data_IF_582302144655
#
_entry.id   IF_582302144655
#
_cell.length_a   1.000
_cell.length_b   1.000
_cell.length_c   1.000
_cell.angle_alpha   90.00
_cell.angle_beta   90.00
_cell.angle_gamma   90.00
#
_symmetry.space_group_name_H-M   'P 1'
#
loop_
_entity.id
_entity.type
_entity.pdbx_description
1 polymer ?
#
# COMPACT_ATOMS: atom_id res chain seq x y z
N UNK A 1 -6.85 -2.03 9.90
CA UNK A 1 -6.12 -1.35 8.50
C UNK A 1 -7.08 0.26 8.36
N UNK A 2 -8.19 0.06 8.81
CA UNK A 2 -8.86 1.01 8.41
C UNK A 2 -8.22 2.67 9.60
N UNK A 3 -8.23 2.15 10.83
CA UNK A 3 -7.23 3.30 11.55
C UNK A 3 -5.93 3.46 11.26
N UNK A 4 -4.91 2.56 10.53
CA UNK A 4 -3.68 3.08 9.82
C UNK A 4 -4.22 4.39 8.47
N UNK A 5 -5.03 4.31 7.24
CA UNK A 5 -5.27 4.74 6.80
C UNK A 5 -6.14 6.20 6.89
N UNK A 6 -6.68 6.27 7.96
CA UNK A 6 -7.26 6.83 8.74
C UNK A 6 -6.79 8.07 9.52
N UNK A 7 -5.57 7.60 9.85
CA UNK A 7 -4.73 8.53 11.02
C UNK A 7 -3.01 8.65 9.67
N UNK A 8 -3.28 9.86 9.04
CA UNK A 8 -2.52 10.17 7.60
C UNK A 8 -1.15 10.98 8.71
N UNK A 9 -1.58 11.33 10.02
CA UNK A 9 -0.81 12.34 10.46
C UNK A 9 0.17 11.02 11.35
N UNK A 10 -0.13 9.79 10.96
CA UNK A 10 0.91 8.65 12.03
C UNK A 10 1.21 8.46 10.83
N UNK A 11 0.73 8.04 10.04
CA UNK A 11 1.33 6.68 8.96
C UNK A 11 1.57 7.67 7.50
N UNK A 12 2.57 8.68 7.33
CA UNK A 12 2.57 9.65 6.30
C UNK A 12 3.10 8.86 5.32
N UNK A 13 2.68 9.14 4.00
CA UNK A 13 3.36 8.39 2.80
C UNK A 13 2.73 6.75 2.70
N UNK A 14 1.90 6.43 3.61
CA UNK A 14 1.00 4.83 3.29
C UNK A 14 -0.30 5.11 2.83
N UNK A 15 -0.02 4.70 1.02
CA UNK A 15 -0.55 4.53 0.73
C UNK A 15 -1.74 3.48 0.40
N UNK A 16 -2.39 3.36 -0.79
CA UNK A 16 -3.62 2.24 -1.31
C UNK A 16 -2.56 0.89 -1.17
N UNK A 17 -1.54 1.04 -1.77
CA UNK A 17 -0.33 -0.09 -1.82
C UNK A 17 0.27 -0.61 -0.95
N UNK A 18 1.05 0.77 -0.44
CA UNK A 18 1.78 0.37 1.03
C UNK A 18 1.14 -0.36 2.36
N UNK A 19 -0.37 -0.01 2.13
CA UNK A 19 -0.96 -0.86 3.49
C UNK A 19 -0.80 -2.08 3.38
N UNK A 20 -1.17 -3.52 2.50
CA UNK A 20 -0.98 -4.26 1.94
C UNK A 20 -0.01 -4.87 1.47
N UNK A 21 1.31 -4.36 1.49
CA UNK A 21 2.84 -4.67 2.20
C UNK A 21 2.98 -4.62 3.44
N UNK A 22 2.49 -3.30 4.35
CA UNK A 22 3.35 -3.59 5.34
C UNK A 22 2.41 -4.53 6.43
N UNK A 23 1.21 -4.83 6.28
CA UNK A 23 -0.03 -6.16 6.40
C UNK A 23 1.29 -7.05 6.46
N UNK A 24 1.78 -7.32 4.94
CA UNK A 24 1.95 -8.47 4.79
C UNK A 24 3.41 -9.00 5.35
N UNK A 25 4.25 -7.66 5.59
CA UNK A 25 5.58 -7.71 6.15
C UNK A 25 5.73 -7.72 7.72
N UNK A 26 4.61 -7.30 8.26
CA UNK A 26 4.13 -7.43 9.61
C UNK A 26 3.43 -8.93 10.33
N UNK A 27 3.08 -9.74 9.41
CA UNK A 27 2.45 -11.03 9.25
C UNK A 27 0.82 -10.73 9.97
N UNK A 28 0.14 -9.53 9.54
CA UNK A 28 -1.12 -9.79 10.27
C UNK A 28 -2.38 -9.92 9.57
N UNK A 29 -3.22 -10.26 9.59
CA UNK A 29 -4.41 -11.06 8.67
C UNK A 29 -5.40 -9.51 8.67
N UNK A 30 -5.92 -9.35 6.76
CA UNK A 30 -6.39 -8.45 6.90
C UNK A 30 -7.84 -7.41 7.45
N UNK A 31 -8.35 -8.22 8.60
CA UNK A 31 -9.73 -8.06 9.22
C UNK A 31 -9.18 -8.03 10.49
N UNK A 32 -8.35 -8.05 10.94
CA UNK A 32 -7.74 -7.98 12.94
C UNK A 32 -8.47 -5.91 12.72
N UNK A 33 -8.89 -5.58 14.35
CA UNK A 33 -9.34 -4.62 14.84
C UNK A 33 -8.37 -4.12 15.41
N UNK A 34 -8.66 -2.72 15.47
CA UNK A 34 -7.28 -1.94 15.79
C UNK A 34 -7.23 -2.21 17.14
N UNK A 35 -7.83 -2.81 17.94
CA UNK A 35 -7.61 -3.16 19.62
C UNK A 35 -6.09 -4.55 19.48
N UNK A 36 -7.12 -5.70 18.43
CA UNK A 36 -5.93 -6.68 18.20
C UNK A 36 -5.22 -5.88 17.97
N UNK A 37 -4.58 -4.81 17.05
CA UNK A 37 -3.53 -4.81 17.00
C UNK A 37 -2.11 -3.85 17.66
N UNK A 38 -3.32 -2.89 18.10
CA UNK A 38 -2.67 -1.86 19.19
C UNK A 38 -2.72 -2.09 20.65
N UNK A 39 -3.19 -2.97 21.17
CA UNK A 39 -2.92 -3.32 22.64
C UNK A 39 -1.79 -4.85 22.25
N UNK A 40 -1.39 -5.25 21.25
CA UNK A 40 -0.51 -6.11 21.35
C UNK A 40 0.92 -5.52 21.16
N UNK A 41 1.84 -5.55 22.23
CA UNK A 41 2.93 -4.93 21.78
C UNK A 41 3.46 -5.81 20.86
N UNK A 42 3.41 -6.83 20.47
CA UNK A 42 4.47 -7.78 19.38
C UNK A 42 4.08 -7.01 18.22
N UNK A 43 2.37 -7.22 17.54
CA UNK A 43 1.79 -6.88 16.71
C UNK A 43 1.82 -5.18 16.26
N UNK A 44 1.86 -4.26 17.50
CA UNK A 44 1.77 -2.52 16.87
C UNK A 44 4.14 -2.95 16.74
N UNK A 45 4.80 -3.70 17.29
CA UNK A 45 5.75 -3.86 17.28
C UNK A 45 6.32 -4.05 16.04
N UNK A 46 6.01 -5.18 15.34
CA UNK A 46 5.75 -5.44 14.02
C UNK A 46 5.54 -4.56 12.61
N UNK A 47 4.36 -3.87 12.76
CA UNK A 47 4.00 -3.24 12.20
C UNK A 47 4.45 -2.05 11.90
N UNK A 48 5.29 -1.46 13.15
CA UNK A 48 6.38 -0.14 13.20
C UNK A 48 7.44 -0.54 12.19
N UNK A 49 7.84 -1.67 12.98
CA UNK A 49 8.95 -2.74 11.81
C UNK A 49 9.08 -2.49 10.44
N UNK A 50 7.95 -2.66 9.80
CA UNK A 50 7.41 -3.21 8.69
C UNK A 50 7.34 -1.83 8.26
N UNK A 51 6.83 -0.74 8.45
CA UNK A 51 7.18 0.16 8.14
C UNK A 51 8.07 1.23 8.03
N UNK A 52 9.26 1.10 8.91
CA UNK A 52 10.84 1.47 9.27
C UNK A 52 11.41 0.89 8.18
N UNK A 53 11.35 -0.75 7.68
CA UNK A 53 11.72 -1.33 6.51
C UNK A 53 11.40 -1.00 5.32
N UNK A 54 10.18 -1.03 4.84
CA UNK A 54 9.53 -0.70 3.29
C UNK A 54 10.14 0.78 3.74
N UNK A 55 10.33 1.90 4.06
CA UNK A 55 10.60 3.19 3.99
C UNK A 55 12.61 3.22 3.80
N UNK A 56 13.23 2.46 4.53
CA UNK A 56 14.47 2.26 4.83
C UNK A 56 14.90 1.39 3.07
N UNK A 57 13.74 0.36 2.47
CA UNK A 57 14.12 -0.27 1.21
C UNK A 57 13.51 0.44 0.40
N UNK A 58 12.61 1.26 0.39
CA UNK A 58 12.76 2.39 -0.59
C UNK A 58 13.77 3.50 -1.09
N UNK A 59 14.77 3.91 -0.08
CA UNK A 59 15.60 4.47 -0.17
C UNK A 59 16.69 3.81 -0.59
N UNK A 60 17.12 2.84 -0.21
CA UNK A 60 18.40 1.90 -0.19
C UNK A 60 18.34 0.76 -1.13
N UNK A 61 16.72 0.45 -2.39
CA UNK A 61 16.97 -0.48 -3.14
C UNK A 61 15.92 0.03 -3.97
N UNK A 62 14.72 0.76 -4.09
CA UNK A 62 14.06 1.08 -4.53
C UNK A 62 14.59 2.82 -5.32
N UNK A 63 15.07 3.45 -4.81
CA UNK A 63 15.08 4.66 -5.30
C UNK A 63 16.68 4.63 -6.28
N UNK A 64 17.57 3.89 -6.75
CA UNK A 64 17.97 3.74 -7.42
C UNK A 64 17.56 3.11 -8.52
N UNK A 65 16.53 1.88 -8.62
CA UNK A 65 15.51 1.80 -9.77
C UNK A 65 14.99 3.02 -10.53
N UNK A 66 14.36 3.65 -9.41
CA UNK A 66 13.52 5.09 -10.15
C UNK A 66 14.56 5.89 -10.42
N UNK A 67 15.52 6.15 -10.14
CA UNK A 67 16.12 7.31 -10.62
C UNK A 67 16.65 7.50 -11.78
N UNK A 68 17.01 6.09 -12.53
CA UNK A 68 17.39 5.67 -13.46
C UNK A 68 16.05 6.46 -14.93
N UNK A 69 14.81 6.22 -14.61
CA UNK A 69 14.00 6.51 -14.95
C UNK A 69 13.51 8.26 -14.94
N UNK A 70 14.13 8.74 -14.18
CA UNK A 70 14.31 10.14 -14.07
C UNK A 70 14.62 11.20 -15.41
N UNK A 71 14.14 11.87 -16.09
CA UNK A 71 13.78 12.92 -16.80
C UNK A 71 13.96 13.86 -16.42
N UNK A 72 14.45 14.82 -15.83
CA UNK A 72 14.24 16.36 -15.45
C UNK A 72 13.18 15.71 -14.14
N UNK A 73 12.65 16.55 -14.38
CA UNK A 73 11.30 16.23 -13.07
C UNK A 73 9.97 15.32 -13.23
N UNK A 74 10.10 14.58 -14.56
CA UNK A 74 9.22 13.38 -14.60
C UNK A 74 9.93 12.03 -15.02
N UNK A 75 9.04 11.17 -14.65
CA UNK A 75 9.66 9.81 -14.70
C UNK A 75 8.55 9.04 -15.88
N UNK A 76 10.13 8.55 -16.98
CA UNK A 76 9.62 8.14 -18.25
C UNK A 76 9.97 6.30 -18.30
N UNK A 77 9.04 5.48 -18.20
CA UNK A 77 8.82 4.30 -17.23
C UNK A 77 8.13 3.44 -18.90
N UNK A 78 8.54 2.78 -19.67
CA UNK A 78 7.85 1.92 -20.18
C UNK A 78 7.26 0.59 -19.61
N UNK A 79 6.18 -0.50 -20.25
CA UNK A 79 5.57 -1.49 -19.32
C UNK A 79 5.80 -1.96 -18.91
N UNK A 80 7.54 -2.72 -19.98
CA UNK A 80 7.96 -3.80 -19.12
C UNK A 80 8.65 -3.15 -17.63
N UNK A 81 9.40 -1.88 -17.88
CA UNK A 81 9.87 -1.12 -16.60
C UNK A 81 8.88 -0.87 -15.39
N UNK A 82 7.61 -0.83 -15.72
CA UNK A 82 6.71 -0.90 -14.58
C UNK A 82 6.34 -2.23 -14.46
N UNK A 83 6.24 -3.13 -15.00
CA UNK A 83 6.68 -4.77 -14.47
C UNK A 83 7.16 -4.94 -13.92
N UNK A 84 8.54 -4.81 -13.80
CA UNK A 84 10.16 -4.43 -13.11
C UNK A 84 10.15 -4.19 -11.60
N UNK A 85 8.86 -2.88 -11.52
CA UNK A 85 8.71 -2.90 -9.92
C UNK A 85 7.64 -3.72 -9.53
N UNK A 86 6.70 -4.28 -10.12
CA UNK A 86 5.64 -5.00 -9.68
C UNK A 86 6.06 -6.31 -8.75
N UNK A 87 7.71 -6.79 -9.46
CA UNK A 87 8.67 -7.80 -8.96
C UNK A 87 8.96 -7.26 -7.64
N UNK A 88 9.06 -5.90 -7.13
CA UNK A 88 9.53 -5.52 -6.03
C UNK A 88 8.41 -5.34 -4.96
N UNK A 89 6.93 -5.51 -5.28
CA UNK A 89 5.82 -5.99 -4.28
C UNK A 89 6.17 -6.95 -3.95
N UNK A 90 5.24 -7.50 -2.66
CA UNK A 90 5.17 -8.74 -1.97
C UNK A 90 3.68 -9.03 -2.08
N UNK A 91 3.13 -8.72 -2.20
CA UNK A 91 1.95 -8.78 -2.46
C UNK A 91 0.62 -7.77 -3.02
N UNK A 92 1.22 -6.68 -3.64
CA UNK A 92 -0.13 -5.59 -3.71
C UNK A 92 -0.20 -6.17 -5.36
N UNK A 93 -1.49 -6.26 -6.06
CA UNK A 93 -1.95 -6.92 -7.12
C UNK A 93 -0.97 -7.83 -8.26
N UNK A 94 -0.14 -8.54 -7.28
CA UNK A 94 -0.05 -9.59 -8.00
C UNK A 94 -0.59 -11.02 -7.55
N UNK A 95 -0.18 -11.76 -8.52
CA UNK A 95 -1.24 -13.44 -8.59
C UNK A 95 -0.87 -13.84 -7.55
N UNK A 96 0.28 -14.04 -7.64
CA UNK A 96 0.98 -14.95 -6.23
C UNK A 96 2.05 -14.36 -5.78
N UNK A 97 2.83 -14.71 -4.46
CA UNK A 97 3.64 -13.99 -3.53
C UNK A 97 4.27 -14.83 -3.26
N UNK A 98 6.12 -14.66 -3.63
CA UNK A 98 6.83 -16.10 -2.88
C UNK A 98 7.34 -15.85 -1.59
N UNK A 99 6.85 -16.46 -1.06
CA UNK A 99 7.26 -16.98 0.84
C UNK A 99 8.25 -17.71 0.93
N UNK A 100 8.61 -17.57 2.55
CA UNK A 100 9.68 -18.74 3.14
C UNK A 100 9.19 -19.86 3.23
N UNK A 101 9.93 -20.93 3.35
CA UNK A 101 8.88 -22.11 3.73
C UNK A 101 8.51 -21.94 5.81
N UNK A 102 8.83 -21.66 6.54
CA UNK A 102 8.26 -21.22 7.85
C UNK A 102 7.22 -20.28 7.19
N UNK A 103 7.11 -19.07 6.40
CA UNK A 103 5.91 -18.74 6.74
C UNK A 103 4.84 -19.27 5.69
N UNK A 104 5.11 -20.77 4.72
CA UNK A 104 4.12 -21.19 4.32
C UNK A 104 3.60 -22.41 5.33
N UNK A 105 4.41 -22.66 6.21
CA UNK A 105 3.95 -23.46 7.17
C UNK A 105 2.86 -22.81 8.08
N UNK A 106 3.49 -21.72 8.98
CA UNK A 106 2.32 -20.92 9.44
C UNK A 106 1.55 -20.42 8.55
N UNK A 107 1.31 -20.19 7.59
CA UNK A 107 -0.38 -20.46 6.81
C UNK A 107 -0.66 -21.07 6.78
N UNK A 108 -0.09 -22.42 6.67
CA UNK A 108 -0.87 -23.69 6.81
C UNK A 108 -1.79 -24.15 7.84
N UNK A 109 -0.73 -23.54 9.01
CA UNK A 109 -1.17 -23.96 10.48
C UNK A 109 -2.60 -23.44 10.74
N UNK A 110 -2.49 -21.68 9.85
CA UNK A 110 -3.83 -21.04 9.95
C UNK A 110 -5.17 -21.11 9.44
N UNK A 111 -4.54 -21.96 8.65
CA UNK A 111 -5.88 -22.50 7.58
C UNK A 111 -6.51 -23.61 8.64
N UNK A 112 -5.31 -24.47 8.66
CA UNK A 112 -5.77 -26.03 9.56
C UNK A 112 -6.59 -25.31 10.53
N UNK A 113 -5.83 -24.46 11.32
CA UNK A 113 -7.18 -23.96 12.52
C UNK A 113 -8.31 -23.18 11.94
N UNK A 114 -8.33 -22.86 11.19
CA UNK A 114 -10.00 -22.22 10.35
C UNK A 114 -10.58 -23.13 10.44
N UNK A 115 -10.26 -24.35 9.62
CA UNK A 115 -10.70 -25.43 9.17
C UNK A 115 -11.53 -26.37 10.60
N UNK A 116 -10.33 -26.46 11.84
CA UNK A 116 -11.33 -27.31 13.13
C UNK A 116 -11.92 -25.95 13.87
N UNK A 117 -12.47 -24.78 13.39
CA UNK A 117 -13.65 -23.98 14.27
C UNK A 117 -14.22 -23.59 12.80
N UNK A 118 -14.23 -24.45 11.97
CA UNK A 118 -15.50 -24.17 10.55
C UNK A 118 -16.68 -24.42 11.21
N UNK A 119 -17.27 -25.43 12.04
CA UNK A 119 -18.41 -25.97 12.26
C UNK A 119 -19.00 -25.33 13.79
N UNK A 120 -17.77 -24.69 14.06
CA UNK A 120 -18.26 -23.81 15.91
C UNK A 120 -19.31 -22.53 15.39
N UNK A 121 -20.36 -22.34 16.22
CA UNK A 121 -21.24 -21.05 15.71
C UNK A 121 -20.37 -19.96 15.81
N UNK A 122 -19.46 -19.96 16.90
CA UNK A 122 -18.91 -18.58 17.31
C UNK A 122 -17.57 -19.32 17.92
N UNK A 123 -16.47 -18.67 17.34
CA UNK A 123 -15.34 -18.52 18.28
C UNK A 123 -14.00 -17.59 18.13
N UNK A 124 -13.87 -17.58 19.95
CA UNK A 124 -12.94 -16.50 20.13
C UNK A 124 -11.43 -16.65 19.85
N UNK A 125 -10.94 -15.67 18.91
CA UNK A 125 -9.45 -15.65 18.55
C UNK A 125 -8.61 -15.44 19.83
N UNK A 126 -8.28 -17.08 20.24
CA UNK A 126 -7.49 -16.52 21.42
C UNK A 126 -6.21 -17.20 21.31
N UNK A 127 -4.94 -16.33 21.78
CA UNK A 127 -4.37 -17.08 21.51
C UNK A 127 -3.75 -18.38 22.70
N UNK A 128 -4.24 -19.51 22.46
CA UNK A 128 -3.37 -20.75 23.58
C UNK A 128 -2.07 -21.21 23.23
N UNK A 129 -1.11 -21.81 24.37
CA UNK A 129 0.13 -22.36 22.94
C UNK A 129 -0.15 -23.59 22.54
N UNK A 130 -1.13 -24.37 22.24
CA UNK A 130 -1.52 -25.74 21.43
C UNK A 130 -2.11 -25.33 20.04
N UNK A 131 -2.83 -24.54 19.75
CA UNK A 131 -3.99 -24.69 18.92
C UNK A 131 -4.49 -23.06 18.38
N UNK A 132 -4.35 -22.26 19.20
CA UNK A 132 -3.97 -21.07 18.91
C UNK A 132 -4.40 -20.26 17.88
N UNK A 133 -4.77 -19.46 16.88
CA UNK A 133 -4.60 -18.43 15.42
C UNK A 133 -3.08 -17.82 15.55
N UNK A 134 -2.30 -17.93 15.51
CA UNK A 134 -0.86 -17.63 15.53
C UNK A 134 -0.93 -16.47 14.07
N UNK A 135 0.12 -15.47 14.53
CA UNK A 135 0.40 -14.60 13.30
C UNK A 135 1.43 -15.38 12.05
N UNK A 136 0.95 -15.20 11.36
CA UNK A 136 1.98 -15.19 9.79
C UNK A 136 3.31 -14.77 9.64
N UNK A 137 3.97 -14.79 10.33
CA UNK A 137 5.12 -13.52 10.14
C UNK A 137 6.68 -13.93 10.13
N UNK A 138 7.04 -13.33 8.66
CA UNK A 138 8.66 -13.82 8.62
C UNK A 138 9.43 -12.59 9.05
N UNK A 139 10.29 -12.77 9.93
CA UNK A 139 11.57 -11.85 10.06
C UNK A 139 11.82 -11.43 9.34
N UNK A 140 12.57 -12.14 8.02
CA UNK A 140 13.26 -11.84 6.97
C UNK A 140 12.43 -10.65 6.29
N UNK A 141 11.24 -10.43 5.99
CA UNK A 141 10.39 -9.34 5.47
C UNK A 141 10.81 -8.18 6.22
N UNK A 142 11.52 -7.68 7.19
CA UNK A 142 11.68 -6.92 8.01
C UNK A 142 12.98 -6.73 8.59
N UNK A 143 13.87 -7.60 8.50
CA UNK A 143 15.56 -7.59 8.20
C UNK A 143 16.05 -6.25 8.78
N UNK A 144 16.02 -5.17 7.53
CA UNK A 144 16.39 -3.62 7.78
C UNK A 144 16.21 -3.24 8.87
N UNK A 145 14.96 -3.34 9.94
CA UNK A 145 14.22 -3.03 11.22
C UNK A 145 15.22 -3.81 12.37
N UNK A 146 15.13 -5.43 12.19
CA UNK A 146 15.83 -6.01 13.04
C UNK A 146 17.22 -6.20 13.29
N UNK A 147 17.72 -5.61 12.39
CA UNK A 147 19.49 -5.58 12.30
C UNK A 147 20.26 -3.94 12.66
N UNK A 148 18.67 -2.93 13.47
CA UNK A 148 18.64 -1.68 13.94
C UNK A 148 19.54 -2.16 15.22
N UNK A 149 20.84 -1.62 15.38
CA UNK A 149 21.56 -1.23 17.25
C UNK A 149 20.53 -1.06 17.71
N UNK A 150 20.25 0.23 17.50
CA UNK A 150 19.32 1.38 18.43
C UNK A 150 18.10 1.25 18.25
N UNK A 151 17.13 1.30 19.31
CA UNK A 151 15.56 1.61 19.22
C UNK A 151 14.92 -0.03 18.36
N UNK A 152 15.61 -1.54 18.10
CA UNK A 152 14.92 -2.10 17.69
C UNK A 152 14.54 -3.05 18.88
N UNK A 153 13.15 -3.10 17.82
CA UNK A 153 11.88 -3.87 18.31
C UNK A 153 11.57 -5.33 18.85
N UNK A 154 13.06 -5.97 18.69
CA UNK A 154 12.80 -7.65 18.26
C UNK A 154 12.31 -8.61 19.99
N UNK A 155 12.88 -7.63 20.92
CA UNK A 155 12.36 -7.87 22.29
C UNK A 155 10.50 -7.90 22.59
N UNK A 156 10.31 -6.88 21.80
CA UNK A 156 9.01 -6.55 21.92
C UNK A 156 7.95 -7.91 20.91
N UNK A 157 8.78 -8.27 19.51
CA UNK A 157 7.90 -9.03 18.81
C UNK A 157 7.95 -10.42 19.39
N UNK A 158 9.85 -11.01 20.06
CA UNK A 158 10.18 -12.07 20.35
C UNK A 158 9.74 -12.71 21.82
N UNK A 159 9.85 -11.65 22.81
CA UNK A 159 10.39 -11.47 24.09
C UNK A 159 11.68 -11.34 24.44
N UNK A 160 12.02 -11.10 25.60
CA UNK A 160 13.37 -10.67 25.49
C UNK A 160 14.40 -12.09 25.78
N UNK A 161 14.08 -12.93 26.06
CA UNK A 161 14.98 -13.95 26.07
C UNK A 161 15.37 -14.80 24.77
N UNK A 162 13.93 -15.04 24.26
CA UNK A 162 14.18 -15.76 22.71
C UNK A 162 15.00 -14.67 21.54
N UNK A 163 14.70 -13.19 21.90
CA UNK A 163 15.27 -12.10 21.01
C UNK A 163 16.52 -12.26 21.16
N UNK A 164 16.97 -12.36 22.57
CA UNK A 164 18.70 -12.79 22.94
C UNK A 164 18.97 -14.10 22.52
N UNK A 165 18.39 -14.99 22.46
CA UNK A 165 18.98 -16.24 21.62
C UNK A 165 19.24 -15.87 19.61
N UNK A 166 17.91 -15.67 19.50
CA UNK A 166 18.02 -15.13 18.08
C UNK A 166 19.34 -14.19 17.45
N UNK A 167 19.17 -13.05 18.18
CA UNK A 167 20.27 -12.19 17.76
C UNK A 167 21.69 -13.06 17.92
N UNK A 168 21.84 -14.00 18.95
CA UNK A 168 23.40 -14.81 18.80
C UNK A 168 23.50 -15.55 17.35
N UNK A 169 22.09 -16.21 17.13
CA UNK A 169 22.62 -16.86 16.25
C UNK A 169 22.58 -16.84 15.11
N UNK A 170 22.10 -15.47 14.67
CA UNK A 170 22.11 -14.38 13.39
C UNK A 170 23.50 -13.70 13.67
N UNK A 171 24.48 -13.21 14.61
CA UNK A 171 25.29 -13.02 14.82
C UNK A 171 25.65 -11.51 14.79
N UNK A 172 24.40 -10.85 14.81
CA UNK A 172 23.99 -9.55 15.36
C UNK A 172 24.97 -9.30 16.77
N UNK A 173 24.97 -7.80 16.26
CA UNK A 173 25.39 -7.61 17.63
C UNK A 173 24.94 -7.10 19.03
N UNK A 174 25.69 -7.20 20.55
CA UNK A 174 25.09 -7.16 21.78
C UNK A 174 23.90 -6.42 21.55
N UNK A 175 24.02 -4.86 21.28
CA UNK A 175 23.46 -3.49 21.40
C UNK A 175 22.06 -4.23 21.07
N UNK A 176 22.02 -4.90 19.62
CA UNK A 176 20.57 -5.32 19.80
C UNK A 176 19.92 -5.54 20.15
N UNK A 177 20.23 -6.50 21.02
CA UNK A 177 19.39 -7.09 22.68
C UNK A 177 18.69 -6.17 23.74
N UNK A 178 19.11 -4.78 23.54
CA UNK A 178 18.42 -4.06 24.15
C UNK A 178 16.70 -4.06 24.57
N UNK A 179 16.59 -3.81 25.34
CA UNK A 179 14.81 -4.29 26.08
C UNK A 179 14.23 -2.80 25.91
N UNK A 180 15.21 -1.83 26.01
CA UNK A 180 15.01 -0.79 26.01
C UNK A 180 14.60 0.47 24.87
N UNK A 181 13.06 0.62 24.37
CA UNK A 181 12.66 1.43 23.07
C UNK A 181 11.44 2.42 23.84
N UNK A 182 11.26 3.05 23.51
CA UNK A 182 9.75 4.17 23.50
C UNK A 182 8.91 3.51 23.44
N UNK A 183 8.54 2.56 22.81
CA UNK A 183 7.45 1.39 22.51
C UNK A 183 7.24 0.53 23.58
N UNK A 184 8.48 0.29 24.26
CA UNK A 184 8.72 -0.80 25.12
C UNK A 184 8.07 -0.06 26.84
N UNK A 185 8.89 1.16 26.75
CA UNK A 185 8.49 1.75 28.23
C UNK A 185 6.57 2.10 28.01
N UNK A 186 6.27 2.59 26.90
CA UNK A 186 4.91 2.59 26.67
C UNK A 186 3.96 1.62 27.40
N UNK A 187 4.51 0.51 26.48
CA UNK A 187 3.36 -1.15 26.99
C UNK A 187 3.70 -1.08 28.44
N UNK A 188 4.84 -0.66 29.19
CA UNK A 188 4.89 -1.37 30.74
C UNK A 188 4.46 0.08 31.68
N UNK A 189 4.48 0.70 30.96
CA UNK A 189 3.37 1.76 31.66
C UNK A 189 1.84 1.72 31.57
N UNK A 190 1.38 0.63 30.70
CA UNK A 190 -0.08 0.33 30.51
C UNK A 190 -0.09 -0.76 31.52
N UNK A 191 -0.98 -0.78 32.71
CA UNK A 191 -1.26 -1.60 33.03
C UNK A 191 -2.26 -2.92 32.72
N UNK A 192 -1.41 -3.21 31.27
CA UNK A 192 -1.87 -4.71 30.41
C UNK A 192 -2.15 -5.87 31.39
N UNK A 193 -3.57 -6.11 31.40
CA UNK A 193 -3.82 -7.48 31.60
C UNK A 193 -2.65 -8.56 31.95
N UNK A 194 -2.05 -9.07 32.98
CA UNK A 194 -1.30 -9.88 32.92
C UNK A 194 -1.72 -11.75 31.97
N UNK A 195 -3.04 -11.62 31.57
CA UNK A 195 -3.98 -12.85 30.82
C UNK A 195 -3.17 -12.01 29.53
N UNK A 196 -2.85 -11.10 28.98
CA UNK A 196 -2.33 -10.30 27.41
C UNK A 196 -1.51 -11.88 27.27
N UNK A 197 -1.50 -12.37 26.21
CA UNK A 197 -0.31 -13.32 25.40
C UNK A 197 0.88 -11.91 24.99
N UNK A 198 1.93 -12.18 25.64
CA UNK A 198 2.94 -11.19 25.03
C UNK A 198 2.92 -11.14 23.93
N UNK A 199 3.03 -12.36 23.16
CA UNK A 199 3.66 -12.90 21.30
C UNK A 199 2.21 -13.40 20.83
N UNK A 200 1.72 -13.44 19.76
CA UNK A 200 0.58 -13.97 18.88
C UNK A 200 1.41 -14.92 17.74
N UNK A 201 2.88 -15.00 18.23
CA UNK A 201 3.69 -15.93 17.57
C UNK A 201 4.20 -17.14 18.05
N UNK A 202 3.85 -17.68 16.91
CA UNK A 202 4.50 -19.78 17.57
C UNK A 202 5.72 -19.57 17.75
N UNK A 203 6.58 -19.71 18.96
CA UNK A 203 7.83 -19.25 19.43
C UNK A 203 8.88 -20.92 18.96
N UNK A 204 7.59 -22.01 18.68
CA UNK A 204 8.41 -23.06 18.13
C UNK A 204 8.77 -23.07 17.04
N UNK A 205 8.38 -22.17 15.98
CA UNK A 205 8.95 -22.09 14.29
C UNK A 205 10.01 -20.88 14.18
N UNK A 206 10.37 -20.11 15.28
CA UNK A 206 10.99 -19.37 15.31
C UNK A 206 12.63 -19.73 15.81
N UNK A 207 13.56 -20.63 15.41
CA UNK A 207 14.42 -21.24 15.41
C UNK A 207 15.97 -20.39 14.73
N UNK A 208 15.51 -19.46 14.34
CA UNK A 208 16.67 -18.85 13.48
C UNK A 208 16.15 -17.45 13.00
N UNK A 209 16.86 -16.17 13.18
CA UNK A 209 15.99 -15.89 12.46
C UNK A 209 16.24 -14.68 11.31
N UNK A 210 17.00 -15.20 10.65
CA UNK A 210 17.24 -15.27 8.80
C UNK A 210 17.54 -16.28 8.40
N UNK A 211 17.35 -16.48 7.17
CA UNK A 211 17.05 -17.70 6.77
C UNK A 211 18.86 -17.34 6.24
N UNK A 212 19.75 -18.70 6.49
CA UNK A 212 20.67 -18.97 6.28
C UNK A 212 21.41 -18.39 4.58
N UNK A 213 22.77 -17.95 4.12
CA UNK A 213 22.79 -17.57 2.91
C UNK A 213 22.64 -18.75 1.81
N UNK A 214 23.23 -20.16 2.75
CA UNK A 214 22.82 -21.17 1.68
C UNK A 214 21.44 -21.29 1.62
N UNK A 215 20.54 -21.34 2.27
CA UNK A 215 19.39 -21.01 1.90
C UNK A 215 18.31 -19.87 1.47
N UNK A 216 19.23 -19.33 0.57
CA UNK A 216 18.78 -17.72 0.33
C UNK A 216 18.07 -18.07 -1.42
N UNK A 217 18.12 -19.95 -1.51
CA UNK A 217 17.56 -19.59 -2.94
C UNK A 217 15.88 -21.00 -2.66
N UNK A 218 16.09 -20.85 -1.68
CA UNK A 218 14.64 -21.55 -1.33
C UNK A 218 13.28 -20.47 -1.25
N UNK A 219 13.65 -19.48 -1.06
CA UNK A 219 12.24 -17.97 -0.67
C UNK A 219 11.38 -18.45 -1.67
N UNK A 220 12.08 -19.17 -3.04
CA UNK A 220 11.16 -18.83 -4.18
C UNK A 220 10.31 -20.12 -4.25
N UNK A 221 10.48 -21.60 -3.36
CA UNK A 221 10.05 -22.62 -3.46
C UNK A 221 8.07 -22.51 -3.32
N UNK A 222 8.05 -22.16 -2.67
CA UNK A 222 6.37 -21.21 -2.23
C UNK A 222 5.53 -20.20 -2.64
N UNK A 223 4.45 -20.66 -3.21
CA UNK A 223 3.82 -19.45 -4.14
C UNK A 223 2.61 -19.20 -3.63
N UNK A 224 1.72 -18.90 -2.72
CA UNK A 224 0.31 -18.81 -2.45
C UNK A 224 0.14 -17.58 -3.00
N UNK A 225 -1.74 -18.15 -3.85
CA UNK A 225 -1.83 -16.69 -4.36
C UNK A 225 -2.26 -15.81 -3.23
N UNK A 226 -2.43 -14.72 -4.01
CA UNK A 226 -2.80 -13.47 -3.32
C UNK A 226 -4.23 -13.30 -2.96
N UNK A 227 -5.05 -12.90 -2.51
CA UNK A 227 -6.68 -13.03 -2.09
C UNK A 227 -6.63 -11.03 -2.30
N UNK A 228 -7.87 -10.34 -2.88
CA UNK A 228 -8.25 -9.24 -2.94
C UNK A 228 -9.49 -9.32 -2.03
N UNK A 229 -9.54 -8.44 -1.16
CA UNK A 229 -10.31 -8.22 -0.08
C UNK A 229 -10.92 -6.55 -0.48
N UNK A 230 -12.13 -6.53 -0.42
CA UNK A 230 -12.79 -5.73 -0.50
C UNK A 230 -13.57 -4.93 0.64
N UNK A 231 -13.13 -4.05 1.21
CA UNK A 231 -13.40 -2.84 2.26
C UNK A 231 -13.94 -1.78 1.80
N UNK A 232 -15.15 -0.95 2.73
CA UNK A 232 -15.90 0.28 2.40
C UNK A 232 -14.85 1.40 1.99
N UNK A 233 -13.75 1.17 2.04
CA UNK A 233 -12.62 2.51 1.26
C UNK A 233 -11.36 1.96 0.59
N UNK A 234 -11.29 0.45 0.67
CA UNK A 234 -10.21 1.08 -0.46
C UNK A 234 -10.51 -1.27 -0.37
N UNK A 235 -9.52 -1.49 -1.74
CA UNK A 235 -9.30 -2.85 -1.88
C UNK A 235 -8.34 -2.99 -1.31
N UNK A 236 -7.96 -4.14 -0.93
CA UNK A 236 -6.50 -4.88 -0.31
C UNK A 236 -6.01 -6.38 -0.47
N UNK A 237 -4.68 -6.72 -1.16
CA UNK A 237 -4.40 -7.63 -1.11
C UNK A 237 -3.38 -8.49 -0.13
N UNK A 238 -3.15 -9.55 0.31
CA UNK A 238 -2.96 -10.32 1.24
C UNK A 238 -2.53 -11.81 0.69
N UNK A 239 -2.08 -12.64 1.22
CA UNK A 239 -1.53 -14.09 1.22
C UNK A 239 -2.40 -14.31 2.39
N UNK A 240 -2.27 -13.91 3.56
CA UNK A 240 -2.78 -14.07 4.72
C UNK A 240 -4.43 -14.19 4.61
N UNK A 241 -5.13 -15.23 5.11
CA UNK A 241 -6.85 -15.20 4.96
C UNK A 241 -7.09 -14.01 5.85
N UNK A 242 -8.41 -13.26 5.74
CA UNK A 242 -8.83 -13.05 6.58
C UNK A 242 -9.59 -14.22 7.71
N UNK A 243 -9.77 -13.55 9.30
CA UNK A 243 -10.27 -14.47 9.93
C UNK A 243 -11.98 -14.45 9.09
N UNK A 244 -12.50 -15.66 9.51
CA UNK A 244 -13.85 -16.20 9.00
C UNK A 244 -15.11 -15.66 10.10
N UNK A 245 -16.01 -15.42 9.50
CA UNK A 245 -17.00 -14.30 9.99
C UNK A 245 -17.57 -15.17 11.26
N UNK A 246 -17.39 -16.38 11.35
CA UNK A 246 -17.90 -17.16 13.14
C UNK A 246 -16.38 -16.80 13.81
N UNK A 247 -15.58 -16.05 13.89
CA UNK A 247 -14.34 -15.85 14.66
C UNK A 247 -14.89 -14.37 15.23
N UNK A 248 -14.20 -14.22 16.46
CA UNK A 248 -14.32 -13.16 17.03
C UNK A 248 -13.52 -12.57 17.81
N UNK A 249 -13.03 -11.61 17.93
CA UNK A 249 -11.64 -11.25 18.64
C UNK A 249 -12.04 -10.90 20.63
N UNK A 250 -10.75 -11.26 21.46
CA UNK A 250 -11.33 -11.19 22.76
C UNK A 250 -11.78 -10.22 23.00
N UNK A 251 -13.03 -9.88 23.70
CA UNK A 251 -13.51 -8.92 24.20
C UNK A 251 -12.82 -8.23 25.11
N UNK A 252 -12.37 -6.69 25.13
CA UNK A 252 -11.51 -5.69 26.11
C UNK A 252 -12.44 -6.26 26.84
N UNK A 253 -11.67 -6.82 28.13
CA UNK A 253 -11.72 -6.22 29.58
C UNK A 253 -11.39 -4.47 29.71
N UNK A 254 -12.19 -3.70 29.38
CA UNK A 254 -12.23 -2.35 30.13
C UNK A 254 -11.37 -2.70 31.65
N UNK A 255 -10.30 -1.90 31.80
CA UNK A 255 -9.58 -1.55 32.94
C UNK A 255 -11.13 -1.10 33.80
N UNK A 256 -11.74 -1.62 35.41
CA UNK A 256 -12.43 -0.36 35.65
C UNK A 256 -11.95 0.81 35.43
N UNK A 257 -13.36 1.52 35.33
CA UNK A 257 -12.42 3.05 34.66
C UNK A 257 -12.30 4.00 36.41
N UNK A 258 -11.15 3.71 36.97
CA UNK A 258 -11.11 4.08 37.64
C UNK A 258 -11.93 5.29 38.30
N UNK A 259 -12.98 4.74 39.62
CA UNK A 259 -13.96 5.21 39.76
C UNK A 259 -13.22 6.81 40.49
N UNK A 260 -13.14 7.85 39.31
CA UNK A 260 -12.99 9.20 39.86
C UNK A 260 -11.61 8.80 40.24
N UNK A 261 -10.43 9.23 39.23
CA UNK A 261 -9.42 10.52 39.73
C UNK A 261 -10.40 11.52 40.18
N UNK A 262 -10.12 12.20 41.27
CA UNK A 262 -10.64 13.34 41.73
C UNK A 262 -10.48 14.39 40.66
N UNK A 263 -11.38 14.92 40.08
CA UNK A 263 -11.18 16.07 39.02
C UNK A 263 -10.22 17.14 40.07
N UNK A 264 -9.15 17.11 39.18
CA UNK A 264 -8.52 18.28 40.33
C UNK A 264 -9.58 18.89 40.07
N UNK A 265 -9.40 19.77 41.67
CA UNK A 265 -10.41 20.98 41.73
C UNK A 265 -9.81 22.06 41.53
N UNK A 266 -10.45 22.29 40.53
CA UNK A 266 -10.54 24.05 39.60
C UNK A 266 -10.46 24.94 41.31
N UNK A 267 -9.01 24.98 41.74
CA UNK A 267 -8.50 26.58 42.49
C UNK A 267 -9.30 27.23 41.45
N UNK A 268 -10.41 27.99 41.94
CA UNK A 268 -10.79 29.21 41.33
C UNK A 268 -10.07 30.59 41.54
N UNK A 269 -8.86 30.52 40.82
CA UNK A 269 -7.98 31.63 40.23
C UNK A 269 -8.58 32.37 39.43
N UNK A 270 -9.34 33.28 40.20
CA UNK A 270 -10.32 34.52 39.25
C UNK A 270 -9.15 34.58 37.71
N UNK A 271 -10.18 34.64 36.59
CA UNK A 271 -9.68 34.92 35.49
C UNK A 271 -9.14 36.71 35.12
N UNK A 272 -7.49 36.88 35.10
CA UNK A 272 -6.80 37.68 35.09
C UNK A 272 -7.67 38.96 34.14
N UNK A 273 -7.86 40.19 35.01
CA UNK A 273 -8.56 41.43 34.26
C UNK A 273 -8.45 41.50 32.79
N UNK A 274 -9.33 41.03 31.72
CA UNK A 274 -9.70 41.69 30.74
C UNK A 274 -9.04 42.57 30.06
N UNK A 275 -8.49 43.53 29.50
CA UNK A 275 -7.81 44.72 29.31
C UNK A 275 -9.30 45.07 28.14
N UNK A 276 -10.34 46.25 29.18
CA UNK A 276 -11.28 46.58 28.71
C UNK A 276 -11.12 47.66 27.16
N UNK A 277 -11.01 47.00 26.29
CA UNK A 277 -11.45 47.74 24.61
C UNK A 277 -12.14 48.67 25.01
N UNK A 278 -11.63 49.92 24.56
CA UNK A 278 -12.75 51.28 24.30
C UNK A 278 -13.90 50.98 23.59
N UNK A 279 -15.29 51.49 23.84
CA UNK A 279 -16.88 51.53 23.67
C UNK A 279 -16.44 51.61 22.31
N UNK A 280 -17.16 50.90 21.02
CA UNK A 280 -17.34 51.47 20.03
C UNK A 280 -18.10 52.68 19.76
N UNK A 281 -17.79 53.61 18.89
CA UNK A 281 -18.86 54.90 18.81
C UNK A 281 -20.51 54.54 18.48
N UNK A 282 -21.43 54.91 19.19
CA UNK A 282 -22.70 55.01 19.05
C UNK A 282 -23.12 55.35 17.89
N UNK A 283 -23.67 54.10 17.03
CA UNK A 283 -24.27 54.70 16.05
C UNK A 283 -25.77 54.80 16.24
N UNK A 284 -26.68 55.88 15.85
CA UNK A 284 -27.50 56.28 16.43
C UNK A 284 -28.46 55.67 14.77
N UNK A 285 -29.14 54.63 15.14
CA UNK A 285 -30.32 53.63 14.73
C UNK A 285 -31.66 54.06 15.38
N UNK A 286 -32.40 54.62 14.55
CA UNK A 286 -34.33 55.14 14.92
C UNK A 286 -34.67 53.51 15.02
N UNK A 287 -35.69 54.14 16.55
CA UNK A 287 -36.31 52.87 16.82
C UNK A 287 -37.55 52.83 15.96
N UNK A 288 -38.10 51.95 15.72
CA UNK A 288 -39.74 51.59 15.37
C UNK A 288 -40.50 51.28 16.76
N UNK A 289 -41.22 51.39 16.99
CA UNK A 289 -42.54 51.24 17.83
C UNK A 289 -43.41 49.86 17.96
N UNK A 290 -43.14 49.27 19.17
CA UNK A 290 -43.68 47.80 19.67
C UNK A 290 -44.85 48.43 20.01
N UNK A 291 -45.74 47.13 19.31
CA UNK A 291 -47.20 47.66 19.42
C UNK A 291 -47.33 46.41 21.04
N UNK A 292 -48.60 46.82 22.00
CA UNK A 292 -48.52 46.71 23.14
C UNK A 292 -49.27 45.02 23.22
N UNK A 293 -48.71 44.70 24.24
CA UNK A 293 -48.56 42.71 24.71
C UNK A 293 -50.40 42.62 25.15
N UNK A 294 -51.36 42.23 24.44
CA UNK A 294 -52.46 41.22 25.22
C UNK A 294 -52.12 40.59 25.77
N UNK A 295 -52.69 40.78 27.77
CA UNK A 295 -52.87 39.65 28.25
C UNK A 295 -53.84 38.85 28.20
N UNK A 296 -53.34 37.87 27.32
CA UNK A 296 -54.76 36.96 27.25
C UNK A 296 -54.72 35.57 28.92
N UNK A 297 -55.74 35.56 29.34
CA UNK A 297 -55.93 35.08 30.70
C UNK A 297 -56.13 33.25 30.54
N UNK A 298 -55.47 32.93 31.96
CA UNK A 298 -55.29 31.35 31.65
C UNK A 298 -55.96 30.87 31.39
N UNK A 299 -56.48 29.69 31.20
CA UNK A 299 -57.15 28.60 31.26
C UNK A 299 -56.87 27.36 32.19
N UNK A 300 -57.81 27.39 32.85
CA UNK A 300 -57.83 25.76 33.92
C UNK A 300 -57.10 24.90 33.04
N UNK A 301 -56.69 23.87 34.27
CA UNK A 301 -55.81 22.61 33.73
C UNK A 301 -56.97 21.71 33.60
N UNK A 302 -56.86 21.48 32.17
CA UNK A 302 -57.77 19.44 32.30
C UNK A 302 -56.92 18.53 32.63
N UNK A 303 -57.34 17.70 33.57
CA UNK A 303 -56.68 16.51 33.99
C UNK A 303 -55.96 15.50 33.06
N UNK A 304 -54.28 16.03 33.36
CA UNK A 304 -53.44 14.98 32.30
C UNK A 304 -54.23 13.75 32.18
N UNK A 305 -54.19 13.33 31.52
CA UNK A 305 -54.16 11.35 31.29
C UNK A 305 -52.82 10.73 31.61
N UNK A 306 -53.04 9.68 32.66
CA UNK A 306 -52.12 9.10 33.29
C UNK A 306 -50.76 8.44 32.62
N UNK A 307 -49.57 9.60 32.12
CA UNK A 307 -48.76 8.75 30.95
C UNK A 307 -48.13 7.64 31.11
N UNK A 308 -48.55 6.50 30.76
CA UNK A 308 -48.01 5.32 30.36
C UNK A 308 -46.30 5.86 30.74
N UNK A 309 -45.19 5.19 31.22
CA UNK A 309 -44.12 5.58 31.38
C UNK A 309 -43.42 4.87 29.85
N UNK A 310 -42.74 5.31 29.24
CA UNK A 310 -42.30 5.28 28.15
C UNK A 310 -41.33 3.66 28.10
N UNK A 311 -41.73 2.88 27.05
CA UNK A 311 -41.20 1.42 27.02
C UNK A 311 -39.45 1.86 26.96
N UNK A 312 -38.75 1.51 27.89
CA UNK A 312 -37.23 1.11 27.79
C UNK A 312 -36.38 0.73 26.42
N UNK A 313 -35.84 2.04 25.52
CA UNK A 313 -35.60 2.31 24.28
C UNK A 313 -34.62 0.39 24.19
N UNK A 314 -34.86 -0.28 23.82
CA UNK A 314 -33.76 -1.42 23.75
C UNK A 314 -32.34 -0.86 23.63
N UNK A 315 -31.65 -0.87 24.13
CA UNK A 315 -30.39 -0.68 24.39
C UNK A 315 -29.68 -0.83 22.78
N UNK A 316 -29.32 -0.02 21.78
CA UNK A 316 -28.54 -0.35 21.08
C UNK A 316 -27.59 -1.21 21.01
N UNK A 317 -27.02 -1.74 20.34
CA UNK A 317 -26.50 -3.00 20.35
C UNK A 317 -25.29 -2.61 21.18
N UNK A 318 -23.50 -2.97 22.10
CA UNK A 318 -23.14 -2.52 22.92
C UNK A 318 -21.64 -2.20 22.31
N UNK A 319 -21.85 -3.52 20.63
CA UNK A 319 -20.74 -3.61 19.68
C UNK A 319 -21.31 -3.30 18.50
N UNK A 320 -21.28 -2.13 17.43
CA UNK A 320 -21.17 -1.79 16.25
C UNK A 320 -20.46 -3.34 15.51
N UNK A 321 -21.28 -3.83 14.98
CA UNK A 321 -20.82 -5.14 14.27
C UNK A 321 -20.01 -4.80 12.92
N UNK A 322 -18.56 -4.96 12.81
CA UNK A 322 -17.38 -4.96 12.03
C UNK A 322 -18.00 -5.09 10.95
N UNK A 323 -17.33 -3.92 10.22
CA UNK A 323 -17.63 -3.41 8.47
C UNK A 323 -17.30 -5.09 7.75
N UNK A 324 -18.04 -5.99 7.27
CA UNK A 324 -17.99 -6.96 6.90
C UNK A 324 -16.44 -6.93 5.52
N UNK A 325 -15.35 -7.60 5.47
CA UNK A 325 -15.08 -7.64 4.71
C UNK A 325 -14.83 -8.96 3.63
N UNK A 326 -15.26 -8.38 2.41
CA UNK A 326 -15.93 -9.78 1.25
C UNK A 326 -14.43 -10.03 0.55
N UNK A 327 -14.33 -10.95 0.38
CA UNK A 327 -13.46 -11.77 -0.63
C UNK A 327 -14.31 -11.24 -2.16
N UNK A 328 -12.92 -10.62 -3.23
CA UNK A 328 -13.62 -10.27 -4.32
C UNK A 328 -13.09 -11.50 -5.10
N UNK A 329 -14.22 -11.78 -6.09
CA UNK A 329 -14.31 -12.50 -7.21
C UNK A 329 -12.96 -12.78 -7.84
N UNK A 330 -12.98 -13.91 -8.67
CA UNK A 330 -11.74 -14.05 -9.57
C UNK A 330 -11.67 -13.19 -10.29
N UNK A 331 -12.38 -13.23 -11.23
CA UNK A 331 -12.67 -12.06 -12.46
C UNK A 331 -12.15 -10.54 -12.16
N UNK A 332 -12.87 -9.99 -11.28
CA UNK A 332 -12.70 -8.75 -10.37
C UNK A 332 -11.17 -8.38 -9.96
N UNK A 333 -10.44 -9.86 -9.24
CA UNK A 333 -9.07 -9.92 -8.71
C UNK A 333 -8.06 -9.66 -9.82
N UNK A 334 -8.37 -10.57 -10.79
CA UNK A 334 -7.50 -10.59 -12.14
C UNK A 334 -7.61 -9.33 -13.04
N UNK A 335 -8.59 -8.36 -13.13
CA UNK A 335 -8.39 -7.32 -13.64
C UNK A 335 -7.94 -5.94 -12.73
N UNK A 336 -7.70 -6.40 -11.48
CA UNK A 336 -7.17 -5.14 -10.13
C UNK A 336 -5.20 -5.85 -10.33
N UNK A 337 -5.01 -6.78 -10.66
CA UNK A 337 -4.01 -7.10 -11.04
C UNK A 337 -3.05 -6.51 -11.86
N UNK A 338 -2.10 -6.17 -11.22
CA UNK A 338 -0.83 -4.93 -11.82
C UNK A 338 -0.43 -5.59 -13.28
N UNK A 339 -0.31 -6.78 -13.70
CA UNK A 339 0.22 -7.26 -14.96
C UNK A 339 -0.86 -6.43 -15.58
N UNK A 340 -2.57 -6.99 -15.45
CA UNK A 340 -3.43 -6.64 -16.39
C UNK A 340 -3.23 -5.47 -16.78
N UNK A 341 -3.55 -4.14 -15.22
CA UNK A 341 -3.68 -3.05 -15.38
C UNK A 341 -2.21 -2.22 -16.40
N UNK A 342 -1.40 -2.88 -16.14
CA UNK A 342 -0.09 -2.18 -16.93
C UNK A 342 -0.12 -2.71 -18.62
N UNK A 343 -0.63 -3.61 -18.85
CA UNK A 343 -0.81 -4.05 -20.19
C UNK A 343 -1.79 -3.69 -20.81
N UNK A 344 -2.81 -4.21 -20.19
CA UNK A 344 -4.24 -3.90 -20.86
C UNK A 344 -4.94 -2.71 -20.35
N UNK A 345 -4.88 -1.93 -19.72
CA UNK A 345 -5.67 -0.82 -19.15
C UNK A 345 -4.85 0.41 -19.66
N UNK A 346 -5.43 1.62 -19.24
CA UNK A 346 -4.89 3.25 -19.19
C UNK A 346 -4.28 3.85 -17.73
N UNK A 347 -4.65 3.01 -16.87
CA UNK A 347 -5.21 2.76 -15.76
C UNK A 347 -3.61 3.35 -15.33
N UNK A 348 -3.51 4.02 -14.03
CA UNK A 348 -2.23 4.59 -13.56
C UNK A 348 -1.96 3.37 -12.25
N UNK A 349 -1.37 2.99 -11.61
CA UNK A 349 -1.19 1.98 -11.01
C UNK A 349 -0.56 3.28 -9.24
N UNK A 350 -1.32 3.31 -8.56
CA UNK A 350 -0.76 4.15 -7.35
C UNK A 350 1.01 3.36 -7.12
N UNK A 351 1.95 4.15 -7.58
CA UNK A 351 3.39 3.41 -7.46
C UNK A 351 4.68 4.61 -7.65
N UNK A 352 5.15 4.21 -7.21
CA UNK A 352 6.68 5.36 -7.08
C UNK A 352 7.01 5.69 -8.75
N UNK A 353 6.65 4.59 -9.88
CA UNK A 353 7.22 4.69 -10.94
C UNK A 353 5.63 5.10 -11.67
N UNK A 354 4.67 5.55 -10.68
CA UNK A 354 3.75 6.07 -11.64
C UNK A 354 3.15 7.23 -10.83
N UNK A 355 3.24 7.85 -9.74
CA UNK A 355 3.09 8.90 -8.91
C UNK A 355 3.70 9.93 -9.37
N UNK A 356 4.79 10.47 -10.09
CA UNK A 356 5.45 11.31 -10.58
C UNK A 356 4.99 12.08 -11.93
N UNK A 357 4.14 11.49 -12.27
CA UNK A 357 3.89 12.11 -13.74
C UNK A 357 4.14 11.15 -14.77
N UNK A 358 3.73 10.78 -15.24
CA UNK A 358 4.42 9.44 -16.51
C UNK A 358 4.40 9.95 -17.59
N UNK A 359 5.85 10.43 -18.02
CA UNK A 359 5.56 10.28 -19.33
C UNK A 359 6.41 9.13 -20.35
N UNK A 360 5.79 9.38 -21.57
CA UNK A 360 5.88 8.28 -21.87
C UNK A 360 6.68 8.82 -23.53
N UNK A 361 7.96 7.61 -23.20
CA UNK A 361 8.97 8.18 -24.75
C UNK A 361 8.14 7.13 -26.17
N UNK A 362 8.57 7.85 -26.81
CA UNK A 362 7.83 7.32 -28.21
C UNK A 362 8.71 7.27 -28.83
N UNK A 363 9.22 6.34 -30.25
CA UNK A 363 10.03 5.84 -31.14
C UNK A 363 9.46 6.70 -32.39
N UNK A 364 10.45 7.71 -32.68
CA UNK A 364 10.43 8.17 -34.19
C UNK A 364 11.40 8.05 -35.10
N UNK A 365 11.34 8.40 -36.15
CA UNK A 365 11.80 8.40 -37.22
C UNK A 365 13.25 9.25 -37.58
N UNK A 366 14.25 9.02 -36.03
CA UNK A 366 15.72 9.85 -36.29
C UNK A 366 15.98 9.87 -34.78
N UNK A 367 14.58 10.54 -34.18
CA UNK A 367 14.92 10.77 -32.42
C UNK A 367 13.70 10.26 -32.03
N UNK A 368 13.79 9.83 -30.70
CA UNK A 368 12.79 9.85 -29.47
C UNK A 368 12.39 10.80 -29.16
N UNK A 369 10.71 11.05 -28.94
CA UNK A 369 10.17 12.11 -28.49
C UNK A 369 9.69 11.64 -26.96
N UNK A 370 9.78 12.34 -26.00
CA UNK A 370 9.18 12.15 -24.68
C UNK A 370 7.50 13.04 -24.89
N UNK A 371 6.77 12.48 -24.44
CA UNK A 371 5.28 13.00 -24.07
C UNK A 371 5.26 12.85 -22.56
N UNK A 372 4.73 14.54 -22.08
CA UNK A 372 4.87 14.63 -20.69
C UNK A 372 3.29 14.01 -20.13
N UNK A 373 2.49 13.97 -21.20
CA UNK A 373 1.12 13.82 -21.10
C UNK A 373 -0.16 13.20 -22.34
N UNK A 374 -0.91 12.60 -22.20
CA UNK A 374 -1.97 12.02 -23.25
C UNK A 374 -2.10 13.57 -23.73
N UNK A 375 -1.83 13.47 -24.97
CA UNK A 375 -1.85 14.83 -26.02
C UNK A 375 -0.94 15.54 -25.72
N UNK A 376 0.43 15.77 -25.13
CA UNK A 376 1.17 16.77 -24.76
C UNK A 376 0.92 17.86 -26.38
N UNK A 377 0.53 19.17 -26.12
CA UNK A 377 0.29 19.98 -27.03
C UNK A 377 1.89 20.83 -27.97
N UNK A 378 3.15 20.04 -27.15
CA UNK A 378 4.50 20.18 -28.04
C UNK A 378 5.00 19.23 -28.64
N UNK A 379 4.10 18.21 -28.75
CA UNK A 379 4.81 17.15 -29.73
C UNK A 379 4.15 17.33 -31.29
N UNK A 380 4.78 16.83 -32.22
CA UNK A 380 4.06 16.71 -33.71
C UNK A 380 2.90 15.43 -33.51
N UNK A 381 1.70 16.09 -34.85
CA UNK A 381 0.90 15.16 -34.92
C UNK A 381 1.52 13.74 -35.49
N UNK A 382 2.30 13.57 -35.85
CA UNK A 382 2.71 12.16 -36.01
C UNK A 382 2.92 11.45 -34.78
N UNK A 383 3.48 11.99 -33.91
CA UNK A 383 3.80 11.22 -32.25
C UNK A 383 2.65 11.04 -31.91
N UNK A 384 1.48 12.10 -31.97
CA UNK A 384 1.02 12.03 -31.41
C UNK A 384 -0.51 11.08 -31.54
N UNK A 385 -0.38 10.79 -33.21
CA UNK A 385 -1.17 9.56 -33.61
C UNK A 385 -0.74 8.49 -33.40
N UNK A 386 0.65 8.34 -34.09
CA UNK A 386 1.13 7.08 -33.19
C UNK A 386 0.83 6.63 -31.82
N UNK A 387 0.98 7.56 -30.57
CA UNK A 387 0.53 7.19 -29.15
C UNK A 387 -0.73 6.56 -29.20
N UNK A 388 -2.05 7.76 -30.08
CA UNK A 388 -2.78 7.29 -29.87
C UNK A 388 -3.48 6.12 -30.61
N UNK A 389 -3.05 5.12 -31.85
CA UNK A 389 -3.36 3.88 -32.02
C UNK A 389 -2.57 3.10 -31.62
N UNK A 390 -1.90 3.55 -30.68
CA UNK A 390 -0.85 2.51 -29.63
C UNK A 390 -1.70 1.92 -28.68
N UNK A 391 -2.38 3.45 -27.98
CA UNK A 391 -3.49 2.83 -26.97
C UNK A 391 -4.91 1.63 -27.81
N UNK A 392 -5.25 2.44 -28.98
CA UNK A 392 -6.40 1.78 -29.12
C UNK A 392 -5.80 0.27 -29.69
N UNK A 393 -5.37 -0.09 -30.04
CA UNK A 393 -4.53 -1.39 -29.80
C UNK A 393 -4.02 -2.03 -29.01
N UNK A 394 -4.07 -1.55 -27.54
CA UNK A 394 -3.81 -2.35 -26.55
C UNK A 394 -5.33 -2.76 -26.03
N UNK A 395 -6.28 -2.01 -26.43
CA UNK A 395 -7.48 -2.08 -26.14
C UNK A 395 -8.11 -2.94 -26.45
N UNK A 396 -7.44 -3.64 -27.77
CA UNK A 396 -8.08 -4.77 -28.94
C UNK A 396 -7.42 -6.14 -28.39
N UNK A 397 -6.00 -6.09 -27.28
CA UNK A 397 -5.15 -6.99 -27.47
C UNK A 397 -6.14 -7.72 -25.86
N UNK A 398 -6.50 -6.52 -24.74
CA UNK A 398 -7.13 -6.74 -23.65
C UNK A 398 -8.25 -7.61 -23.31
N UNK A 399 -8.97 -7.73 -25.02
CA UNK A 399 -10.22 -8.63 -25.24
C UNK A 399 -9.91 -9.21 -26.54
N UNK A 400 -8.81 -9.96 -26.40
CA UNK A 400 -7.99 -11.00 -27.15
C UNK A 400 -8.77 -10.26 -29.07
N UNK A 401 -9.28 -9.47 -29.23
CA UNK A 401 -9.29 -9.46 -30.65
C UNK A 401 -8.90 -8.64 -31.39
N UNK A 402 -7.01 -8.81 -31.25
CA UNK A 402 -5.67 -7.88 -31.94
C UNK A 402 -5.87 -8.16 -33.35
N UNK A 403 -6.35 -9.48 -33.51
CA UNK A 403 -6.11 -10.26 -35.44
C UNK A 403 -7.58 -9.29 -36.14
N UNK A 404 -8.46 -8.93 -35.48
CA UNK A 404 -9.97 -7.76 -36.00
C UNK A 404 -9.16 -6.42 -36.61
N UNK A 405 -8.37 -6.40 -36.44
CA UNK A 405 -6.95 -4.91 -36.56
C UNK A 405 -8.16 -3.79 -35.95
N UNK A 406 -7.95 -2.16 -35.93
CA UNK A 406 -8.93 -1.30 -36.22
C UNK A 406 -9.98 -0.82 -36.50
N UNK A 407 -11.05 -1.12 -36.51
CA UNK A 407 -12.50 -0.95 -37.45
C UNK A 407 -12.29 0.56 -37.77
N UNK A 408 -12.93 0.92 -39.05
CA UNK A 408 -13.04 2.25 -39.72
C UNK A 408 -13.50 3.13 -38.57
N UNK A 409 -14.16 2.89 -38.01
CA UNK A 409 -14.92 3.68 -36.48
C UNK A 409 -13.44 4.28 -35.50
N UNK A 410 -12.98 3.18 -35.07
CA UNK A 410 -11.84 3.54 -34.40
C UNK A 410 -10.98 4.52 -34.58
N UNK A 411 -10.29 3.86 -35.95
CA UNK A 411 -9.70 4.77 -36.82
C UNK A 411 -9.91 6.47 -36.95
N UNK A 412 -11.04 6.95 -37.34
CA UNK A 412 -11.91 7.83 -37.48
C UNK A 412 -12.13 8.65 -36.07
N UNK A 413 -12.20 7.87 -35.03
CA UNK A 413 -11.82 8.58 -33.67
C UNK A 413 -10.39 9.05 -33.11
N UNK A 414 -9.69 8.09 -33.46
CA UNK A 414 -8.05 8.45 -33.53
C UNK A 414 -7.79 9.91 -34.20
N UNK A 415 -7.99 10.05 -35.91
CA UNK A 415 -7.94 11.50 -35.71
C UNK A 415 -8.79 12.67 -35.59
N UNK A 416 -9.83 12.34 -35.27
CA UNK A 416 -10.58 13.63 -34.54
C UNK A 416 -9.75 13.84 -33.35
N UNK A 417 -9.59 12.79 -32.67
CA UNK A 417 -8.51 13.18 -31.31
C UNK A 417 -7.07 13.97 -31.68
N UNK A 418 -6.53 13.47 -32.51
CA UNK A 418 -5.47 14.17 -32.76
C UNK A 418 -5.87 15.33 -33.67
N UNK A 419 -6.61 15.64 -34.90
CA UNK A 419 -6.91 16.81 -35.05
C UNK A 419 -7.26 18.32 -34.46
N UNK A 420 -7.84 17.71 -33.31
CA UNK A 420 -8.33 18.31 -32.27
C UNK A 420 -7.14 18.89 -31.31
N UNK A 421 -6.21 18.27 -31.21
CA UNK A 421 -4.85 18.67 -30.82
C UNK A 421 -3.99 19.53 -30.81
N UNK A 422 -4.10 19.18 -32.48
CA UNK A 422 -3.43 19.85 -33.41
C UNK A 422 -3.36 21.25 -33.47
N UNK A 423 -5.01 21.82 -33.75
CA UNK A 423 -5.80 22.78 -33.72
C UNK A 423 -5.84 23.47 -32.45
N UNK A 424 -5.32 22.97 -31.38
CA UNK A 424 -6.08 23.68 -29.90
C UNK A 424 -4.21 24.01 -29.96
N UNK A 425 -2.87 23.61 -30.66
CA UNK A 425 -1.19 23.66 -30.83
C UNK A 425 -1.25 25.51 -31.32
N UNK A 426 -2.01 25.18 -32.67
CA UNK A 426 -2.08 26.54 -33.41
C UNK A 426 -2.09 27.52 -32.53
N UNK A 427 -3.06 27.96 -31.91
CA UNK A 427 -3.87 29.00 -30.61
C UNK A 427 -2.59 29.09 -29.81
N UNK A 428 -1.58 28.39 -29.41
CA UNK A 428 -1.19 28.75 -28.22
C UNK A 428 0.51 29.16 -28.91
N UNK A 429 1.09 28.89 -30.21
CA UNK A 429 2.26 29.36 -30.19
C UNK A 429 3.45 28.92 -29.55
N UNK A 430 3.43 27.44 -28.83
CA UNK A 430 4.19 27.22 -27.77
C UNK A 430 5.30 26.53 -28.77
N UNK A 431 6.53 27.26 -28.48
CA UNK A 431 7.70 26.93 -29.07
C UNK A 431 7.69 25.12 -28.62
N UNK A 432 8.23 24.48 -29.82
CA UNK A 432 9.12 22.81 -29.68
C UNK A 432 9.95 22.80 -28.48
N UNK A 433 10.08 21.87 -27.57
CA UNK A 433 11.19 21.55 -27.01
C UNK A 433 12.63 21.39 -27.80
N UNK A 434 13.39 22.24 -28.16
CA UNK A 434 14.72 21.99 -28.79
C UNK A 434 15.37 21.03 -28.17
N UNK A 435 15.56 20.23 -28.04
CA UNK A 435 16.71 19.08 -27.44
C UNK A 435 18.01 19.60 -28.23
N UNK A 436 19.12 19.31 -27.57
CA UNK A 436 20.37 19.92 -28.26
C UNK A 436 20.32 18.55 -29.52
N UNK A 437 20.65 18.99 -30.66
CA UNK A 437 21.19 17.87 -31.73
C UNK A 437 22.26 16.50 -31.18
N UNK A 438 21.76 15.55 -31.22
CA UNK A 438 22.57 14.20 -31.03
C UNK A 438 22.92 14.14 -32.67
N UNK A 439 24.08 14.49 -32.60
CA UNK A 439 25.18 13.68 -33.31
C UNK A 439 24.54 12.61 -34.07
N UNK A 440 24.51 12.82 -35.13
CA UNK A 440 23.78 11.82 -36.15
C UNK A 440 24.89 10.19 -36.76
N UNK A 441 25.01 9.85 -35.41
CA UNK A 441 25.93 8.67 -35.89
C UNK A 441 25.48 8.28 -37.40
N UNK A 442 25.95 8.35 -38.34
CA UNK A 442 26.17 7.91 -39.84
C UNK A 442 26.12 6.07 -39.32
N UNK A 443 24.66 5.86 -39.74
CA UNK A 443 24.40 4.61 -39.80
C UNK A 443 25.41 3.97 -41.38
N UNK A 444 26.00 3.08 -41.04
CA UNK A 444 27.07 2.13 -42.09
C UNK A 444 25.91 1.33 -42.29
N UNK A 445 25.50 1.53 -43.40
CA UNK A 445 24.58 -0.14 -43.91
C UNK A 445 24.86 -1.24 -43.97
N UNK A 446 24.70 -2.31 -42.75
CA UNK A 446 25.33 -3.37 -43.07
C UNK A 446 25.45 -4.62 -44.22
N UNK A 447 24.53 -3.75 -45.42
CA UNK A 447 24.70 -4.49 -46.67
C UNK A 447 26.02 -3.77 -47.79
N UNK A 448 27.07 -2.83 -46.96
CA UNK A 448 28.29 -2.42 -47.28
C UNK A 448 29.27 -3.24 -46.92
N UNK A 449 29.51 -3.29 -45.99
CA UNK A 449 30.55 -4.41 -45.43
C UNK A 449 29.74 -6.04 -45.90
N UNK A 450 28.65 -6.44 -46.48
CA UNK A 450 28.97 -8.01 -47.52
C UNK A 450 29.15 -7.40 -49.08
N UNK A 451 29.36 -6.53 -49.31
CA UNK A 451 30.05 -5.96 -50.65
C UNK A 451 31.04 -6.03 -50.30
N UNK A 452 31.56 -6.39 -49.50
CA UNK A 452 33.98 -5.73 -49.66
C UNK A 452 34.40 -7.08 -49.50
N UNK A 453 33.26 -7.87 -48.83
CA UNK A 453 33.55 -9.40 -48.47
C UNK A 453 34.28 -10.03 -49.66
N UNK A 454 33.38 -9.61 -50.73
CA UNK A 454 33.27 -10.68 -52.12
C UNK A 454 34.49 -10.61 -52.71
N UNK A 455 35.36 -10.22 -52.70
CA UNK A 455 36.66 -9.54 -53.98
C UNK A 455 37.69 -9.86 -53.85
N UNK A 456 38.52 -10.73 -52.48
CA UNK A 456 39.24 -11.54 -52.79
C UNK A 456 39.26 -12.95 -52.00
N UNK A 457 38.76 -13.70 -53.64
CA UNK A 457 39.82 -15.11 -53.36
C UNK A 457 40.40 -15.39 -54.86
N UNK A 458 41.86 -15.11 -54.54
CA UNK A 458 42.85 -15.73 -55.43
C UNK A 458 43.28 -16.93 -55.36
N UNK A 459 43.87 -17.14 -56.49
CA UNK A 459 43.56 -19.35 -56.28
C UNK A 459 45.07 -19.02 -55.94
N UNK A 460 44.89 -20.45 -54.66
CA UNK A 460 46.28 -20.66 -53.78
C UNK A 460 46.77 -21.74 -54.84
N UNK A 461 47.66 -21.66 -55.52
CA UNK A 461 49.05 -22.64 -56.18
C UNK A 461 49.08 -23.54 -55.38
N UNK A 462 48.51 -24.75 -55.48
CA UNK A 462 48.95 -26.24 -55.16
C UNK A 462 50.15 -26.20 -55.10
N UNK A 463 51.19 -26.42 -53.58
CA UNK A 463 52.76 -26.92 -54.08
C UNK A 463 52.91 -28.31 -53.30
N UNK A 464 53.29 -29.65 -54.40
CA UNK A 464 53.72 -30.73 -53.67
C UNK A 464 54.67 -31.07 -53.04
N UNK A 465 53.91 -31.37 -52.09
CA UNK A 465 55.75 -31.93 -51.29
C UNK A 465 55.82 -33.43 -51.51
N UNK A 466 57.00 -33.67 -51.86
CA UNK A 466 57.66 -35.15 -51.98
C UNK A 466 58.12 -35.23 -50.38
N UNK A 467 57.80 -36.60 -50.66
CA UNK A 467 57.87 -37.65 -49.81
C UNK A 467 59.53 -38.55 -49.57
N UNK A 468 60.15 -38.72 -48.57
CA UNK A 468 61.78 -39.03 -48.83
C UNK A 468 61.33 -39.47 -47.01
#
# INVERSE_FOLDING_TARGET
MTAVRTSTEIFAGAGVYTIPELWHMAGLAPNLTEAEVFDSPSRTARLCAAYYHFGKEAHTTLWPLVKRFLVGFVICVSEEDRLLYSDRLNVHGKDRSYVSARFHELLSDLELCFEWHADDPLWLRQCDEIAGPFDVFEPELIRHALEIEDMNLGTLIFGADHWAYLCADAGLPAACVSSWNRLAHYYSTLSLPSEMPSSWLNMDKYTYLFHPSSQRKPLHAFHPHTRLYRLAKADIWSVIPAFPDNSAPIPRRRPPLNPREPKPEVESSSPPPIPVRPPPPAKHGKGKPRAPRQTKSKPKPKPQPKRSLPKPKPLPPLIPKPTPIELSTSFVRDRALLSYIIKYTQDYTVGPLDYCGIARRIKGRGEDVILYCQCDPRVTEFYLRRHTLSIATAKLKAKGVEKQGLGSKVLGAVEGKVAKVAMAQNKENLPAPKMPPKNKKKRHSADRDLAEVGLVLSPRKRRRVGVN
#
